data_IF_100649145676
#
_entry.id   IF_100649145676
#
_cell.length_a   1.000
_cell.length_b   1.000
_cell.length_c   1.000
_cell.angle_alpha   90.00
_cell.angle_beta   90.00
_cell.angle_gamma   90.00
#
_symmetry.space_group_name_H-M   'P 1'
#
loop_
_entity.id
_entity.type
_entity.pdbx_description
1 polymer ?
#
# COMPACT_ATOMS: atom_id res chain seq x y z
N UNK A 1 -17.84 -23.68 7.73
CA UNK A 1 -18.84 -22.69 7.14
C UNK A 1 -18.78 -23.46 6.26
N UNK A 2 -20.64 -22.60 5.86
CA UNK A 2 -21.19 -23.55 4.78
C UNK A 2 -21.01 -23.10 3.68
N UNK A 3 -21.20 -24.12 2.26
CA UNK A 3 -19.90 -23.98 1.08
C UNK A 3 -20.09 -22.76 0.75
N UNK A 4 -21.57 -21.97 0.41
CA UNK A 4 -22.33 -20.78 -0.12
C UNK A 4 -21.45 -19.43 -0.19
N UNK A 5 -20.99 -19.37 1.06
CA UNK A 5 -20.31 -18.49 1.43
C UNK A 5 -18.36 -18.73 1.15
N UNK A 6 -18.03 -19.29 0.94
CA UNK A 6 -16.74 -19.37 0.53
C UNK A 6 -16.74 -18.69 -0.96
N UNK A 7 -17.47 -19.11 -1.81
CA UNK A 7 -16.79 -18.27 -2.73
C UNK A 7 -17.12 -17.11 -3.47
N UNK A 8 -17.95 -16.28 -2.55
CA UNK A 8 -17.71 -14.22 -2.39
C UNK A 8 -16.39 -13.92 -1.19
N UNK A 9 -16.32 -14.82 -0.36
CA UNK A 9 -14.87 -14.69 0.84
C UNK A 9 -13.58 -14.84 -0.28
N UNK A 10 -13.72 -16.29 -1.06
CA UNK A 10 -12.75 -15.68 -2.24
C UNK A 10 -12.97 -15.03 -2.89
N UNK A 11 -13.60 -14.12 -3.90
CA UNK A 11 -13.66 -12.85 -4.78
C UNK A 11 -13.38 -11.95 -3.46
N UNK A 12 -13.69 -11.61 -2.36
CA UNK A 12 -13.11 -10.52 -1.25
C UNK A 12 -11.68 -10.93 -1.28
N UNK A 13 -11.09 -11.64 -0.74
CA UNK A 13 -9.63 -11.69 -0.89
C UNK A 13 -8.68 -11.63 -1.92
N UNK A 14 -9.13 -12.20 -3.12
CA UNK A 14 -8.45 -11.63 -4.17
C UNK A 14 -8.34 -10.43 -4.38
N UNK A 15 -9.97 -9.71 -4.59
CA UNK A 15 -9.75 -8.09 -4.50
C UNK A 15 -9.18 -7.33 -3.58
N UNK A 16 -9.23 -7.98 -2.45
CA UNK A 16 -8.14 -7.38 -1.08
C UNK A 16 -7.03 -7.27 -1.29
N UNK A 17 -6.44 -8.69 -1.77
CA UNK A 17 -5.27 -8.75 -2.27
C UNK A 17 -4.62 -7.50 -3.17
N UNK A 18 -5.24 -7.63 -4.26
CA UNK A 18 -4.78 -6.55 -4.97
C UNK A 18 -5.12 -4.87 -4.54
N UNK A 19 -6.12 -4.99 -3.94
CA UNK A 19 -6.41 -3.40 -3.40
C UNK A 19 -5.90 -3.15 -2.06
N UNK A 20 -4.99 -3.52 -1.53
CA UNK A 20 -3.94 -3.57 -0.59
C UNK A 20 -2.77 -2.48 -1.26
N UNK A 21 -2.30 -3.46 -2.27
CA UNK A 21 -0.89 -2.78 -2.72
C UNK A 21 -1.36 -1.34 -3.70
N UNK A 22 -2.59 -1.41 -4.26
CA UNK A 22 -3.02 -0.04 -5.22
C UNK A 22 -3.70 0.81 -4.42
N UNK A 23 -3.94 0.78 -2.66
CA UNK A 23 -4.45 1.49 -2.12
C UNK A 23 -2.98 2.41 -1.30
N UNK A 24 -1.90 1.37 -1.36
CA UNK A 24 -0.68 1.96 -1.34
C UNK A 24 -0.16 3.15 -2.48
N UNK A 25 0.14 2.80 -3.85
CA UNK A 25 0.06 3.30 -4.68
C UNK A 25 -0.16 4.86 -4.34
N UNK A 26 -1.70 5.26 -4.26
CA UNK A 26 -2.69 6.16 -4.22
C UNK A 26 -2.00 7.40 -3.65
N UNK A 27 -1.42 6.36 -2.14
CA UNK A 27 -1.39 6.82 -1.40
C UNK A 27 0.33 7.33 -1.03
N UNK A 28 0.86 7.03 -2.17
CA UNK A 28 2.44 7.71 -2.11
C UNK A 28 2.09 8.95 -3.32
N UNK A 29 1.28 8.61 -4.04
CA UNK A 29 0.78 9.63 -5.28
C UNK A 29 0.16 10.97 -4.75
N UNK A 30 -0.68 10.64 -3.73
CA UNK A 30 -0.88 11.70 -2.43
C UNK A 30 0.17 11.84 -2.21
N UNK A 31 0.62 11.83 -1.18
CA UNK A 31 2.01 12.28 -0.51
C UNK A 31 2.77 12.99 -1.47
N UNK A 32 3.26 12.86 -2.49
CA UNK A 32 4.02 13.34 -3.52
C UNK A 32 3.10 14.70 -3.80
N UNK A 33 1.42 14.61 -4.11
CA UNK A 33 1.09 16.32 -4.54
C UNK A 33 0.41 16.94 -3.28
N UNK A 34 0.61 16.01 -2.07
CA UNK A 34 0.00 16.92 -0.82
C UNK A 34 1.32 17.90 -0.36
N UNK A 35 2.39 17.76 -0.72
CA UNK A 35 3.55 18.93 -0.65
C UNK A 35 3.57 19.61 -1.89
N UNK A 36 2.50 19.48 -2.85
CA UNK A 36 2.34 20.53 -4.07
C UNK A 36 1.27 21.38 -3.79
N UNK A 37 0.13 20.95 -2.67
CA UNK A 37 -0.73 21.22 -2.32
C UNK A 37 -0.79 22.38 -1.12
N UNK A 38 0.06 21.74 -0.45
CA UNK A 38 0.49 22.51 0.65
C UNK A 38 1.65 23.81 0.52
N UNK A 39 2.60 24.12 -0.61
CA UNK A 39 2.86 25.35 -1.11
C UNK A 39 1.43 26.25 -1.99
N UNK A 40 0.96 25.74 -2.52
CA UNK A 40 -0.45 26.42 -3.00
C UNK A 40 -1.05 27.16 -1.75
N UNK A 41 -1.35 26.14 -0.58
CA UNK A 41 -1.86 26.62 0.63
C UNK A 41 -1.14 27.63 1.22
N UNK A 42 -0.28 27.56 1.32
CA UNK A 42 0.86 29.00 1.64
C UNK A 42 1.05 30.03 0.98
N UNK A 43 0.52 29.83 0.13
CA UNK A 43 0.63 31.15 -0.87
C UNK A 43 -0.56 31.59 -0.93
N UNK A 44 -1.53 30.87 -0.87
CA UNK A 44 -2.81 31.91 -0.47
C UNK A 44 -3.34 31.89 0.42
N UNK A 45 -2.98 31.40 1.40
CA UNK A 45 -3.16 32.36 3.05
C UNK A 45 -2.64 33.14 3.34
N UNK A 46 -0.81 33.36 2.56
CA UNK A 46 -0.42 34.43 2.54
C UNK A 46 -1.02 36.18 1.87
N UNK A 47 -1.86 35.47 0.97
CA UNK A 47 -2.50 36.50 0.03
C UNK A 47 -3.72 36.91 0.96
N UNK A 48 -4.71 35.71 1.36
CA UNK A 48 -5.70 36.12 2.54
C UNK A 48 -5.77 36.69 3.50
N UNK A 49 -4.43 36.53 4.72
CA UNK A 49 -4.15 36.95 5.61
C UNK A 49 -3.51 38.64 5.69
N UNK A 50 -2.91 38.88 4.10
CA UNK A 50 -2.07 40.03 3.78
C UNK A 50 -3.51 41.17 3.67
N UNK A 51 -4.39 40.82 3.29
CA UNK A 51 -5.81 41.64 2.93
C UNK A 51 -5.49 42.03 2.14
N UNK A 52 -4.83 41.26 0.82
CA UNK A 52 -4.16 41.69 -0.31
C UNK A 52 -3.19 43.12 -0.69
N UNK A 53 -2.86 43.19 0.46
CA UNK A 53 -1.61 43.68 0.67
C UNK A 53 -1.87 44.87 1.84
N UNK A 54 -2.92 45.00 2.20
CA UNK A 54 -3.35 46.24 2.73
C UNK A 54 -2.57 46.18 4.40
N UNK A 55 -2.61 45.34 4.97
CA UNK A 55 -2.20 45.27 5.97
C UNK A 55 -0.75 43.80 6.31
N UNK A 56 0.23 44.37 6.14
CA UNK A 56 1.05 43.61 6.39
C UNK A 56 1.88 43.21 6.75
N UNK A 57 1.68 43.78 8.43
CA UNK A 57 1.73 43.92 9.58
C UNK A 57 1.64 42.55 10.42
N UNK A 58 -0.02 42.25 10.09
CA UNK A 58 -1.07 41.06 10.49
C UNK A 58 -0.75 39.74 9.78
N UNK A 59 -0.35 39.83 8.38
CA UNK A 59 0.24 38.41 7.83
C UNK A 59 1.53 38.12 8.11
N UNK A 60 3.28 38.92 8.73
CA UNK A 60 4.32 38.46 9.38
C UNK A 60 3.84 37.89 10.72
N UNK A 61 3.00 38.22 11.53
CA UNK A 61 2.68 37.40 12.92
C UNK A 61 2.36 36.10 12.89
N UNK A 62 1.24 35.81 12.05
CA UNK A 62 0.95 34.31 11.76
C UNK A 62 1.91 33.71 10.96
N UNK A 63 2.30 33.99 9.78
CA UNK A 63 3.21 33.45 9.01
C UNK A 63 4.55 32.37 9.54
N UNK A 64 5.21 32.80 10.95
CA UNK A 64 6.23 31.50 10.88
C UNK A 64 5.43 30.47 11.48
N UNK A 65 4.42 30.74 12.42
CA UNK A 65 3.29 29.76 13.05
C UNK A 65 3.28 28.35 11.87
N UNK A 66 2.58 29.05 11.05
CA UNK A 66 2.21 28.52 9.92
C UNK A 66 3.17 27.76 9.05
N UNK A 67 4.04 28.16 9.10
CA UNK A 67 5.11 27.63 7.97
C UNK A 67 5.62 26.42 9.52
N UNK A 68 5.50 26.69 10.43
CA UNK A 68 6.46 25.40 11.38
C UNK A 68 5.85 24.51 11.81
N UNK A 69 4.19 24.52 11.55
CA UNK A 69 3.08 23.95 11.67
C UNK A 69 2.66 22.74 10.21
N UNK A 70 3.25 23.38 9.43
CA UNK A 70 3.66 23.06 7.73
C UNK A 70 4.43 21.96 7.84
N UNK A 71 5.57 22.40 8.10
CA UNK A 71 6.60 21.69 8.18
C UNK A 71 6.82 20.40 9.12
N UNK A 72 6.43 20.76 10.83
CA UNK A 72 6.02 19.62 11.13
C UNK A 72 4.82 18.57 10.71
N UNK A 73 3.78 18.73 9.74
CA UNK A 73 2.84 17.78 8.77
C UNK A 73 3.88 16.79 7.75
N UNK A 74 4.85 17.78 7.33
CA UNK A 74 5.63 17.12 6.70
C UNK A 74 7.00 16.06 6.87
N UNK A 75 7.45 16.34 8.15
CA UNK A 75 8.47 15.22 8.72
C UNK A 75 7.47 14.05 9.02
N UNK A 76 6.00 13.88 9.38
CA UNK A 76 5.82 13.39 9.85
C UNK A 76 4.69 12.34 8.53
N UNK A 77 4.65 12.76 7.82
CA UNK A 77 4.58 12.36 6.17
C UNK A 77 5.58 11.52 5.74
N UNK A 78 7.22 12.58 5.24
CA UNK A 78 7.92 11.73 5.43
C UNK A 78 8.37 10.05 6.11
N UNK A 79 7.86 9.78 7.30
CA UNK A 79 8.25 8.82 7.92
C UNK A 79 7.31 7.65 7.46
N UNK A 80 5.62 8.20 7.17
CA UNK A 80 4.46 7.82 6.76
C UNK A 80 4.61 7.00 5.33
N UNK A 81 5.84 7.68 4.53
CA UNK A 81 5.87 7.18 3.33
C UNK A 81 7.19 6.02 3.18
N UNK A 82 8.01 6.52 4.23
CA UNK A 82 8.91 4.92 4.24
C UNK A 82 8.46 4.16 4.45
N UNK A 83 7.20 3.89 5.59
CA UNK A 83 6.83 2.78 6.64
C UNK A 83 5.96 2.20 4.65
N UNK A 84 5.47 3.03 4.23
CA UNK A 84 4.34 2.53 2.91
C UNK A 84 5.12 2.10 1.88
N UNK A 85 6.23 2.34 1.73
CA UNK A 85 7.10 1.51 0.54
C UNK A 85 7.58 0.61 0.85
N UNK A 86 7.73 0.19 2.54
CA UNK A 86 8.21 -1.09 2.97
C UNK A 86 6.78 -1.83 2.89
N UNK A 87 5.93 -1.46 3.33
CA UNK A 87 4.75 -2.25 3.11
C UNK A 87 4.47 -3.02 2.24
N UNK A 88 4.75 -1.94 0.64
CA UNK A 88 4.98 -2.90 -0.81
C UNK A 88 5.69 -3.26 -0.83
N UNK A 89 6.96 -3.19 -0.11
CA UNK A 89 7.90 -4.29 -0.74
C UNK A 89 7.66 -5.34 -0.06
N UNK A 90 7.18 -5.29 1.46
CA UNK A 90 7.21 -6.55 1.96
C UNK A 90 5.54 -7.40 1.07
N UNK A 91 4.88 -7.09 0.63
CA UNK A 91 3.71 -8.15 -0.05
C UNK A 91 4.25 -8.05 -1.20
N UNK A 92 5.08 -7.79 -2.38
CA UNK A 92 5.64 -8.07 -3.14
C UNK A 92 6.39 -9.20 -2.89
N UNK A 93 8.01 -8.78 -1.89
CA UNK A 93 8.12 -10.31 -1.40
C UNK A 93 7.35 -11.53 -1.24
N UNK A 94 6.45 -11.32 -0.58
CA UNK A 94 5.16 -12.51 -0.17
C UNK A 94 4.62 -12.83 -1.30
N UNK A 95 4.37 -12.08 -2.15
CA UNK A 95 3.78 -12.71 -4.05
C UNK A 95 4.95 -13.44 -4.29
N UNK A 96 5.78 -12.81 -4.46
CA UNK A 96 6.99 -13.84 -4.89
C UNK A 96 7.07 -15.01 -4.30
N UNK A 97 7.53 -15.33 -2.96
CA UNK A 97 7.14 -16.11 -2.19
C UNK A 97 6.72 -17.18 -2.56
N UNK A 98 5.23 -16.81 -2.17
CA UNK A 98 3.79 -17.66 -3.09
C UNK A 98 4.00 -18.25 -4.00
N UNK A 99 4.63 -17.23 -5.17
CA UNK A 99 4.28 -17.83 -6.53
C UNK A 99 5.81 -18.92 -6.72
N UNK A 100 6.76 -18.79 -5.98
CA UNK A 100 7.61 -19.78 -5.83
C UNK A 100 7.54 -20.99 -5.15
N UNK A 101 6.74 -21.07 -4.66
CA UNK A 101 6.53 -22.46 -3.79
C UNK A 101 5.55 -23.30 -4.59
N UNK A 102 5.13 -22.79 -5.63
CA UNK A 102 3.25 -23.24 -5.95
C UNK A 102 4.20 -24.71 -7.02
N UNK A 103 5.55 -25.14 -7.34
CA UNK A 103 5.96 -25.89 -8.31
C UNK A 103 6.55 -27.17 -7.73
N UNK A 104 6.43 -27.38 -6.54
CA UNK A 104 7.42 -28.96 -5.91
C UNK A 104 6.17 -29.82 -5.75
N UNK A 105 5.41 -29.46 -5.42
CA UNK A 105 3.99 -30.59 -5.15
C UNK A 105 3.39 -31.30 -6.31
N UNK A 106 3.78 -32.02 -7.01
CA UNK A 106 3.39 -32.73 -7.64
C UNK A 106 3.74 -33.75 -8.48
N UNK A 107 4.92 -34.38 -7.63
CA UNK A 107 5.67 -35.45 -8.27
C UNK A 107 6.08 -36.62 -7.20
N UNK A 108 5.54 -36.55 -6.44
CA UNK A 108 5.25 -37.81 -5.64
C UNK A 108 4.38 -39.14 -5.18
N UNK A 109 3.26 -38.66 -5.99
CA UNK A 109 2.01 -39.33 -5.86
C UNK A 109 1.97 -41.08 -7.14
N UNK A 110 2.75 -40.85 -7.88
CA UNK A 110 2.81 -41.88 -9.26
C UNK A 110 3.84 -43.31 -9.26
N UNK A 111 4.30 -43.23 -8.03
CA UNK A 111 5.35 -44.67 -7.89
C UNK A 111 4.57 -45.88 -6.81
N UNK A 112 3.38 -45.48 -6.46
CA UNK A 112 2.50 -45.90 -5.48
C UNK A 112 1.83 -47.51 -6.08
N UNK A 113 1.36 -46.97 -7.29
CA UNK A 113 0.21 -47.64 -7.64
C UNK A 113 0.86 -48.89 -8.81
N UNK A 114 2.02 -48.72 -9.63
CA UNK A 114 2.89 -49.51 -10.53
C UNK A 114 3.16 -50.72 -9.92
N UNK A 115 3.79 -50.68 -8.54
CA UNK A 115 4.36 -51.90 -7.98
C UNK A 115 2.99 -52.97 -7.27
N UNK A 116 1.68 -52.39 -7.00
CA UNK A 116 0.45 -53.29 -6.85
C UNK A 116 0.29 -53.79 -8.15
N UNK A 117 0.21 -53.36 -9.12
CA UNK A 117 -0.24 -54.21 -10.33
C UNK A 117 1.07 -54.99 -11.03
N UNK A 118 1.89 -54.99 -10.71
CA UNK A 118 2.78 -56.32 -11.39
C UNK A 118 3.44 -57.25 -10.35
N UNK A 119 2.78 -57.51 -8.81
CA UNK A 119 2.89 -57.99 -8.00
C UNK A 119 1.37 -59.22 -8.33
N UNK A 120 0.17 -58.26 -8.89
CA UNK A 120 -0.81 -59.49 -9.02
C UNK A 120 -0.90 -60.05 -10.53
N UNK A 121 0.24 -59.70 -11.39
CA UNK A 121 0.37 -60.19 -12.50
C UNK A 121 0.58 -61.45 -12.63
N UNK A 122 1.70 -61.69 -11.70
CA UNK A 122 2.86 -62.91 -11.35
C UNK A 122 2.50 -63.60 -10.22
N UNK A 123 0.99 -63.74 -9.47
CA UNK A 123 0.82 -64.62 -8.92
C UNK A 123 -1.22 -65.52 -9.34
#
# INVERSE_FOLDING_TARGET
>A
VPLWMKPLMLIVELMGFITKPVALAIRLFANISAGHFMILSLISLIFILGDNGENVGGALGIMPLSIAFSLFIFAVEMIVAAVQAFVFCLLTAVFIGQAMETHDDHDEDHAGEQAGEANIAHA
#
